data_IF_386385185601
#
_entry.id   IF_386385185601
#
_cell.length_a   1.000
_cell.length_b   1.000
_cell.length_c   1.000
_cell.angle_alpha   90.00
_cell.angle_beta   90.00
_cell.angle_gamma   90.00
#
_symmetry.space_group_name_H-M   'P 1'
#
loop_
_entity.id
_entity.type
_entity.pdbx_description
1 polymer ?
#
# COMPACT_ATOMS: atom_id res chain seq x y z
N UNK A 1 15.31 17.16 5.99
CA UNK A 1 16.43 16.21 7.45
C UNK A 1 15.50 15.18 7.98
N UNK A 2 16.21 13.99 8.75
CA UNK A 2 15.63 12.69 8.93
C UNK A 2 15.67 13.28 10.27
N UNK A 3 14.60 13.31 11.08
CA UNK A 3 14.66 13.74 12.76
C UNK A 3 15.18 12.74 13.26
N UNK A 4 15.30 11.64 13.40
CA UNK A 4 15.98 10.26 14.16
C UNK A 4 16.71 9.92 13.67
N UNK A 5 17.69 9.93 14.82
CA UNK A 5 19.30 9.32 15.03
C UNK A 5 18.86 7.69 14.28
N UNK A 6 20.14 6.86 14.34
CA UNK A 6 20.62 5.82 13.49
C UNK A 6 20.10 4.76 14.49
N UNK A 7 19.78 4.84 15.72
CA UNK A 7 19.72 4.26 16.76
C UNK A 7 18.17 4.36 17.11
N UNK A 8 17.41 5.86 16.77
CA UNK A 8 16.09 5.98 17.19
C UNK A 8 15.63 4.84 16.22
N UNK A 9 15.84 4.86 14.37
CA UNK A 9 15.11 4.18 13.79
C UNK A 9 14.95 2.88 13.58
N UNK A 10 15.97 2.01 14.60
CA UNK A 10 16.20 0.72 14.53
C UNK A 10 14.73 0.53 16.14
N UNK A 11 14.41 1.43 16.92
CA UNK A 11 13.61 0.85 17.97
C UNK A 11 12.23 1.47 17.15
N UNK A 12 11.68 2.18 16.28
CA UNK A 12 10.66 2.55 15.46
C UNK A 12 9.90 1.27 15.37
N UNK A 13 8.24 0.91 15.69
CA UNK A 13 7.57 -0.23 15.06
C UNK A 13 7.38 -0.83 13.96
N UNK A 14 7.43 -2.28 14.02
CA UNK A 14 7.39 -2.67 12.49
C UNK A 14 5.98 -2.29 11.85
N UNK A 15 5.78 -1.69 10.74
CA UNK A 15 5.15 -0.17 10.32
C UNK A 15 5.31 -0.49 8.90
N UNK A 16 4.37 -1.21 7.92
CA UNK A 16 3.89 -1.03 6.81
C UNK A 16 4.08 0.57 6.06
N UNK A 17 3.32 1.52 6.71
CA UNK A 17 3.62 2.69 6.52
C UNK A 17 4.41 3.52 7.43
N UNK A 18 5.77 3.05 7.94
CA UNK A 18 6.90 3.42 8.32
C UNK A 18 7.95 3.81 7.37
N UNK A 19 8.84 5.30 6.45
CA UNK A 19 9.84 5.04 5.65
C UNK A 19 11.01 4.87 6.26
N UNK A 20 11.84 4.50 5.39
CA UNK A 20 13.06 4.60 5.86
C UNK A 20 13.98 5.97 6.70
N UNK A 21 13.68 6.86 6.67
CA UNK A 21 13.76 8.06 6.90
C UNK A 21 13.18 8.35 8.49
N UNK A 22 12.28 6.67 9.17
CA UNK A 22 11.41 7.03 9.99
C UNK A 22 10.36 8.16 9.93
N UNK A 23 9.59 8.61 8.99
CA UNK A 23 8.08 9.48 8.75
C UNK A 23 7.28 8.46 8.53
N UNK A 24 5.97 8.84 8.82
CA UNK A 24 5.06 7.94 8.71
C UNK A 24 4.82 8.06 7.03
N UNK A 25 4.04 7.53 6.24
CA UNK A 25 3.71 7.66 4.96
C UNK A 25 2.30 7.34 4.51
N UNK A 26 1.37 7.43 5.98
CA UNK A 26 -0.07 7.37 5.94
C UNK A 26 -0.67 8.29 6.69
N UNK A 27 0.16 9.29 7.71
CA UNK A 27 -0.42 10.58 8.44
C UNK A 27 0.47 11.66 8.39
N UNK A 28 0.06 12.83 8.26
CA UNK A 28 1.14 13.87 7.93
C UNK A 28 1.32 14.22 9.85
N UNK A 29 2.12 13.35 10.37
CA UNK A 29 2.55 13.65 11.79
C UNK A 29 4.12 14.11 11.95
N UNK A 30 4.51 15.23 12.71
CA UNK A 30 5.72 15.27 12.72
C UNK A 30 6.62 14.10 13.38
N UNK A 31 5.87 13.10 14.38
CA UNK A 31 6.55 11.95 15.07
C UNK A 31 5.81 10.66 14.68
N UNK A 32 6.66 9.09 14.49
CA UNK A 32 5.76 8.28 14.46
C UNK A 32 5.15 8.03 15.73
N UNK A 33 4.00 7.72 15.85
CA UNK A 33 2.67 7.64 17.40
C UNK A 33 3.24 5.74 18.05
N UNK A 34 4.42 5.17 17.11
CA UNK A 34 4.67 4.06 17.82
C UNK A 34 3.67 2.60 17.94
N UNK A 35 3.37 1.75 18.96
CA UNK A 35 2.55 1.31 18.89
C UNK A 35 1.03 1.27 19.42
N UNK A 36 0.67 2.69 19.61
CA UNK A 36 -0.53 3.16 20.02
C UNK A 36 -0.90 3.66 18.57
N UNK A 37 -0.62 3.51 17.60
CA UNK A 37 -0.92 4.21 16.29
C UNK A 37 -2.30 3.42 15.82
N UNK A 38 -3.33 3.84 15.92
CA UNK A 38 -4.35 3.24 15.41
C UNK A 38 -4.21 2.73 13.78
N UNK A 39 -3.46 3.41 12.78
CA UNK A 39 -3.06 2.87 11.74
C UNK A 39 -1.77 2.24 11.45
N UNK A 40 -1.12 1.53 12.38
CA UNK A 40 -0.12 0.91 12.09
C UNK A 40 -0.72 -0.28 11.88
N UNK A 41 -0.35 -1.12 11.03
CA UNK A 41 0.08 -2.51 10.10
C UNK A 41 1.16 -2.74 9.90
N UNK A 42 1.02 -4.25 9.70
CA UNK A 42 2.48 -5.05 9.26
C UNK A 42 2.45 -5.32 7.46
N UNK A 43 3.38 -5.43 7.26
CA UNK A 43 3.38 -5.78 5.23
C UNK A 43 2.21 -6.65 4.86
N UNK A 44 2.27 -8.18 5.94
CA UNK A 44 1.56 -9.12 6.16
C UNK A 44 0.24 -8.82 5.91
N UNK A 45 -0.37 -8.36 6.50
CA UNK A 45 -1.27 -8.00 6.86
C UNK A 45 -1.91 -6.98 6.05
N UNK A 46 -1.26 -5.53 5.65
CA UNK A 46 -1.57 -4.80 4.39
C UNK A 46 -1.74 -5.79 2.96
N UNK A 47 -0.88 -6.72 3.03
CA UNK A 47 -0.95 -7.69 1.82
C UNK A 47 -2.60 -8.14 2.15
N UNK A 48 -2.77 -9.04 2.75
CA UNK A 48 -3.57 -9.85 3.45
C UNK A 48 -5.21 -8.88 2.90
N UNK A 49 -5.35 -7.73 3.41
CA UNK A 49 -6.57 -6.53 3.07
C UNK A 49 -6.47 -6.39 2.27
N UNK A 50 -5.50 -5.54 0.85
CA UNK A 50 -5.01 -5.62 -0.28
C UNK A 50 -5.84 -7.23 -1.34
N UNK A 51 -5.56 -8.29 -0.99
CA UNK A 51 -5.75 -9.33 -1.54
C UNK A 51 -7.63 -9.57 -1.26
N UNK A 52 -7.88 -9.31 0.23
CA UNK A 52 -9.46 -9.50 0.16
C UNK A 52 -10.19 -8.20 -0.46
N UNK A 53 -9.22 -7.36 -0.64
CA UNK A 53 -10.31 -6.43 -1.43
C UNK A 53 -10.36 -6.54 -2.68
N UNK A 54 -9.05 -7.16 -3.51
CA UNK A 54 -9.02 -7.58 -4.63
C UNK A 54 -10.12 -8.65 -5.28
N UNK A 55 -10.13 -9.59 -4.19
CA UNK A 55 -11.19 -10.62 -4.36
C UNK A 55 -12.78 -10.33 -3.81
N UNK A 56 -13.49 -9.40 -3.19
CA UNK A 56 -14.20 -8.56 -3.75
C UNK A 56 -14.92 -7.65 -4.92
N UNK A 57 -13.52 -7.65 -5.37
CA UNK A 57 -14.19 -6.57 -6.92
C UNK A 57 -14.00 -7.43 -7.85
N UNK A 58 -13.21 -8.68 -7.70
CA UNK A 58 -13.54 -9.85 -8.66
C UNK A 58 -14.78 -10.61 -8.94
N UNK A 59 -15.49 -10.40 -7.54
CA UNK A 59 -16.73 -10.74 -7.35
C UNK A 59 -17.89 -10.00 -8.30
N UNK A 60 -17.90 -8.69 -8.54
CA UNK A 60 -18.41 -7.64 -9.29
C UNK A 60 -18.58 -8.07 -10.50
N UNK A 61 -19.50 -7.43 -11.25
CA UNK A 61 -19.24 -7.53 -12.94
C UNK A 61 -18.72 -7.11 -13.81
N UNK A 62 -18.00 -7.55 -14.71
CA UNK A 62 -17.39 -7.03 -15.55
C UNK A 62 -17.05 -5.40 -15.79
N UNK A 63 -18.59 -5.31 -16.29
CA UNK A 63 -19.00 -3.42 -16.46
C UNK A 63 -18.49 -2.85 -15.21
N UNK A 64 -18.86 -3.13 -14.06
CA UNK A 64 -18.77 -2.28 -12.38
C UNK A 64 -17.23 -2.39 -12.42
N UNK A 65 -16.65 -3.47 -12.88
CA UNK A 65 -14.53 -3.54 -12.38
C UNK A 65 -14.34 -2.57 -13.20
N UNK A 66 -14.68 -2.57 -14.52
CA UNK A 66 -14.04 -1.33 -15.42
C UNK A 66 -14.58 -0.25 -14.90
N UNK A 67 -15.78 0.53 -14.60
CA UNK A 67 -15.96 1.38 -14.23
C UNK A 67 -15.28 1.69 -13.35
N UNK A 68 -14.77 1.20 -12.10
CA UNK A 68 -14.60 1.11 -10.86
C UNK A 68 -12.46 1.40 -11.45
N UNK A 69 -12.00 0.83 -12.35
CA UNK A 69 -11.23 0.82 -13.10
C UNK A 69 -10.66 2.07 -13.38
N UNK A 70 -11.53 2.78 -14.50
CA UNK A 70 -11.26 3.90 -14.69
C UNK A 70 -11.34 5.38 -13.67
N UNK A 71 -12.31 4.92 -12.72
CA UNK A 71 -12.18 5.80 -11.88
C UNK A 71 -11.13 6.09 -11.06
N UNK A 72 -10.52 5.17 -10.56
CA UNK A 72 -9.75 4.78 -9.45
C UNK A 72 -8.50 4.02 -9.59
N UNK A 73 -8.29 3.51 -10.64
CA UNK A 73 -6.75 3.19 -11.16
C UNK A 73 -6.40 2.82 -12.55
N UNK A 74 -6.94 4.29 -13.21
CA UNK A 74 -6.09 4.71 -14.62
C UNK A 74 -6.79 4.10 -15.42
N UNK A 75 -7.90 3.25 -15.19
CA UNK A 75 -8.85 2.04 -16.22
C UNK A 75 -7.57 0.75 -16.20
N UNK A 76 -6.86 0.44 -15.41
CA UNK A 76 -5.94 -0.67 -14.95
C UNK A 76 -7.05 -1.70 -13.83
N UNK A 77 -7.27 -3.06 -13.82
CA UNK A 77 -7.65 -3.65 -13.15
C UNK A 77 -6.51 -4.76 -12.41
N UNK A 78 -5.88 -3.87 -11.75
CA UNK A 78 -4.32 -4.59 -10.76
C UNK A 78 -5.16 -5.76 -9.63
N UNK A 79 -6.57 -6.20 -9.26
CA UNK A 79 -7.00 -7.39 -9.41
C UNK A 79 -6.58 -8.98 -9.90
N UNK A 80 -7.03 -8.10 -11.43
CA UNK A 80 -6.89 -9.28 -12.49
C UNK A 80 -5.56 -9.61 -12.46
N UNK A 81 -5.20 -11.28 -12.65
CA UNK A 81 -4.08 -11.45 -12.81
C UNK A 81 -2.85 -11.24 -14.03
N UNK A 82 -4.29 -11.03 -15.06
CA UNK A 82 -3.35 -10.81 -16.69
C UNK A 82 -3.03 -9.28 -16.63
N UNK A 83 -3.62 -8.54 -15.68
CA UNK A 83 -3.13 -7.24 -15.71
C UNK A 83 -1.68 -6.78 -14.94
N UNK A 84 -1.36 -7.87 -14.24
CA UNK A 84 -0.12 -7.87 -13.69
C UNK A 84 0.93 -7.94 -14.55
N UNK A 85 0.61 -8.81 -15.66
CA UNK A 85 1.81 -9.03 -16.89
C UNK A 85 2.31 -7.91 -17.40
N UNK A 86 1.41 -6.37 -17.83
CA UNK A 86 1.57 -5.63 -18.32
C UNK A 86 2.57 -4.46 -18.04
N UNK A 87 2.89 -4.62 -16.49
CA UNK A 87 3.76 -3.67 -15.64
C UNK A 87 4.99 -4.39 -15.74
N UNK A 88 5.80 -5.12 -16.02
CA UNK A 88 6.66 -6.28 -16.46
C UNK A 88 6.94 -5.50 -17.70
N UNK A 89 6.14 -5.51 -19.10
CA UNK A 89 6.92 -5.50 -20.07
C UNK A 89 6.96 -4.03 -20.71
N UNK A 90 6.61 -2.68 -19.86
CA UNK A 90 6.78 -1.56 -19.65
C UNK A 90 7.98 -0.71 -19.02
N UNK A 91 8.81 -1.58 -18.88
CA UNK A 91 10.05 -1.38 -17.65
C UNK A 91 11.31 -1.95 -18.57
N UNK A 92 11.32 -2.17 -19.64
CA UNK A 92 12.63 -2.80 -20.80
C UNK A 92 12.24 -1.41 -21.41
N UNK A 93 13.29 -0.62 -21.29
CA UNK A 93 14.09 0.35 -22.09
C UNK A 93 15.53 0.77 -21.15
#
# INVERSE_FOLDING_TARGET
>A
MNKYSLLELTNLPECSGLSEHGRCTRLNVFYCQGEGCTFKSTKEEERASISSAYQRLLSLDVSKQKQIARKYYGGIMPWNKESKSYKLKSVIF
#
